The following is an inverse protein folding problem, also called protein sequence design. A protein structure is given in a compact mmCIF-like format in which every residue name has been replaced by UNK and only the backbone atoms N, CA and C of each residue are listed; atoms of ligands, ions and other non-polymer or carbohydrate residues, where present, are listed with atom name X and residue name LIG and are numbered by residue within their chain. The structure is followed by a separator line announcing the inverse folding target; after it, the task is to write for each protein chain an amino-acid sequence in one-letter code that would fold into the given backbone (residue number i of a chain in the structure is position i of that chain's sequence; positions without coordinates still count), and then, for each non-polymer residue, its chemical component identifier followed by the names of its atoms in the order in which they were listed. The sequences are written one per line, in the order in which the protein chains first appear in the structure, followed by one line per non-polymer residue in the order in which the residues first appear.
data_IF_565305244796
#
_entry.id   IF_565305244796
#
_cell.length_a   1.000
_cell.length_b   1.000
_cell.length_c   1.000
_cell.angle_alpha   90.00
_cell.angle_beta   90.00
_cell.angle_gamma   90.00
#
_symmetry.space_group_name_H-M   'P 1'
#
loop_
_entity.id
_entity.type
_entity.pdbx_description
1 polymer ?
#
# COMPACT_ATOMS: atom_id res chain seq x y z
N UNK A 1 1.31 -10.08 14.23
CA UNK A 1 0.15 -9.29 14.12
C UNK A 1 -0.55 -9.46 12.90
N UNK A 2 -2.10 -9.33 12.95
CA UNK A 2 -2.71 -9.64 11.91
C UNK A 2 -2.89 -9.15 10.55
N UNK A 3 -2.62 -9.20 9.27
CA UNK A 3 -2.98 -7.85 8.52
C UNK A 3 -3.98 -7.14 8.39
N UNK A 4 -4.28 -5.83 8.30
CA UNK A 4 -5.46 -5.15 8.07
C UNK A 4 -5.78 -5.27 7.32
N UNK A 5 -5.51 -5.26 5.60
CA UNK A 5 -5.71 -5.59 4.38
C UNK A 5 -5.24 -6.82 4.12
N UNK A 6 -6.88 -7.45 3.02
CA UNK A 6 -6.74 -8.77 1.96
C UNK A 6 -5.78 -8.76 1.13
N UNK A 7 -5.97 -10.04 0.43
CA UNK A 7 -5.62 -9.82 -0.80
C UNK A 7 -6.81 -9.81 -1.50
N UNK A 8 -6.79 -9.06 -2.80
CA UNK A 8 -7.90 -9.12 -3.66
C UNK A 8 -8.84 -7.48 -2.95
N UNK A 9 -8.09 -6.82 -1.74
CA UNK A 9 -8.67 -5.87 -1.34
C UNK A 9 -8.16 -4.31 -2.11
N UNK A 10 -8.93 -3.56 -2.20
CA UNK A 10 -9.11 -2.43 -3.11
C UNK A 10 -7.85 -1.09 -1.78
N UNK A 11 -7.50 -0.62 -2.16
CA UNK A 11 -6.68 0.43 -1.53
C UNK A 11 -5.94 1.60 -2.12
N UNK A 12 -5.62 2.35 -0.91
CA UNK A 12 -4.96 3.94 -1.76
C UNK A 12 -3.77 4.19 -1.11
N UNK A 13 -3.05 4.85 -1.43
CA UNK A 13 -1.60 5.29 -0.67
C UNK A 13 -2.37 6.33 -0.21
N UNK A 14 -2.08 6.06 1.17
CA UNK A 14 -1.66 7.76 2.07
C UNK A 14 -0.79 8.94 1.57
N UNK A 15 -0.98 9.69 1.54
CA UNK A 15 -0.03 10.84 1.45
C UNK A 15 1.22 10.79 2.54
N UNK A 16 2.46 10.54 1.94
CA UNK A 16 3.63 10.67 3.13
C UNK A 16 3.66 11.85 3.13
N UNK A 17 3.80 12.64 4.47
CA UNK A 17 4.27 13.78 4.11
C UNK A 17 6.00 14.35 4.31
N UNK A 18 6.19 15.00 3.62
CA UNK A 18 7.17 14.78 3.40
C UNK A 18 8.42 14.63 1.47
N UNK A 19 7.21 13.84 0.80
CA UNK A 19 7.93 13.20 -0.21
C UNK A 19 7.11 14.30 -1.43
N UNK A 20 8.67 15.17 -1.84
CA UNK A 20 8.58 15.80 -2.99
C UNK A 20 8.37 15.36 -4.01
N UNK A 21 6.68 15.30 -4.57
CA UNK A 21 6.14 15.10 -5.70
C UNK A 21 6.54 14.83 -6.86
N UNK A 22 7.15 13.91 -7.61
CA UNK A 22 7.81 13.73 -8.53
C UNK A 22 6.38 13.28 -9.55
N UNK A 23 5.38 14.54 -10.09
CA UNK A 23 4.28 13.97 -10.61
C UNK A 23 3.06 13.47 -10.06
N UNK A 24 2.34 14.83 -10.44
CA UNK A 24 0.34 14.80 -10.38
C UNK A 24 -0.11 13.71 -9.49
N UNK A 25 -0.59 13.94 -8.73
CA UNK A 25 -2.12 13.49 -8.90
C UNK A 25 -2.90 12.44 -9.34
N UNK A 26 -2.78 11.44 -8.75
CA UNK A 26 -3.85 10.72 -8.63
C UNK A 26 -3.86 9.57 -8.01
N UNK A 27 -5.21 9.56 -6.87
CA UNK A 27 -5.98 8.90 -6.29
C UNK A 27 -5.74 7.49 -6.55
N UNK A 28 -4.46 6.44 -6.90
CA UNK A 28 -4.14 5.65 -7.76
C UNK A 28 -4.76 4.50 -6.72
N UNK A 29 -6.24 3.64 -7.24
CA UNK A 29 -6.74 2.65 -6.17
C UNK A 29 -5.50 1.85 -7.03
N UNK A 30 -4.91 0.74 -5.95
CA UNK A 30 -4.20 -0.27 -5.79
C UNK A 30 -5.31 -2.04 -5.55
N UNK A 31 -4.78 -2.69 -6.07
CA UNK A 31 -5.36 -4.33 -5.08
C UNK A 31 -3.68 -4.78 -4.83
N UNK A 32 -4.20 -5.20 -3.30
CA UNK A 32 -3.40 -5.82 -2.21
C UNK A 32 -3.24 -7.48 -3.37
N UNK A 33 -1.94 -7.97 -3.91
CA UNK A 33 -1.71 -9.12 -4.44
C UNK A 33 -1.14 -9.90 -3.68
N UNK A 34 -0.41 -9.67 -2.39
CA UNK A 34 0.42 -10.26 -1.23
C UNK A 34 0.70 -9.98 -0.18
N UNK A 35 0.77 -10.78 0.98
CA UNK A 35 0.81 -10.29 2.23
C UNK A 35 2.11 -10.54 2.72
N UNK A 36 3.06 -9.91 3.28
CA UNK A 36 4.67 -9.87 3.12
C UNK A 36 4.60 -10.31 4.51
N UNK A 37 5.53 -11.00 4.70
CA UNK A 37 5.92 -11.71 6.20
C UNK A 37 6.28 -10.41 6.94
N UNK A 38 6.32 -10.28 8.30
CA UNK A 38 6.54 -9.41 9.69
C UNK A 38 7.73 -9.14 9.44
N UNK A 39 8.38 -8.52 8.81
CA UNK A 39 10.00 -8.08 9.25
C UNK A 39 10.26 -7.48 10.76
N UNK A 40 11.35 -7.70 11.02
CA UNK A 40 11.82 -7.36 12.49
C UNK A 40 11.17 -5.79 13.10
N UNK A 41 10.39 -5.08 12.16
CA UNK A 41 9.91 -3.63 12.85
C UNK A 41 8.56 -4.03 13.35
N UNK A 42 7.86 -5.30 13.08
CA UNK A 42 6.89 -5.72 13.56
C UNK A 42 5.45 -4.90 12.88
N UNK A 43 5.24 -4.09 11.35
CA UNK A 43 4.72 -3.49 10.76
C UNK A 43 4.51 -4.08 9.86
N UNK A 44 3.20 -4.72 9.60
CA UNK A 44 3.12 -5.40 8.20
C UNK A 44 2.91 -4.88 6.60
N UNK A 45 3.87 -5.54 6.28
CA UNK A 45 3.79 -5.01 4.51
C UNK A 45 2.98 -5.84 3.64
N UNK A 46 2.66 -4.97 2.43
CA UNK A 46 1.92 -4.98 1.43
C UNK A 46 2.73 -5.43 0.04
N UNK A 47 2.71 -6.51 -0.82
CA UNK A 47 2.85 -6.21 -2.43
C UNK A 47 1.34 -5.70 -2.91
N UNK A 48 1.61 -4.51 -3.35
CA UNK A 48 0.19 -3.45 -4.11
C UNK A 48 0.43 -3.59 -5.49
N UNK A 49 -0.73 -4.11 -6.14
CA UNK A 49 -0.44 -3.89 -8.03
C UNK A 49 -1.62 -2.63 -8.73
N UNK A 50 -0.91 -1.92 -9.65
CA UNK A 50 -2.24 -0.82 -10.79
C UNK A 50 -1.36 -1.35 -11.65
N UNK A 51 -1.62 -0.81 -13.00
CA UNK A 51 -1.49 0.17 -14.47
C UNK A 51 -0.40 -0.20 -14.24
N UNK A 52 0.46 0.27 -13.90
CA UNK A 52 2.02 0.81 -13.64
C UNK A 52 2.67 0.35 -12.96
N UNK A 53 2.45 -1.30 -12.71
CA UNK A 53 3.02 -2.49 -12.16
C UNK A 53 2.94 -2.77 -10.15
N UNK A 54 3.83 -2.78 -9.77
CA UNK A 54 3.79 -3.71 -8.17
C UNK A 54 4.28 -3.46 -7.52
N UNK A 55 4.47 -3.10 -6.37
CA UNK A 55 5.68 -2.20 -5.24
C UNK A 55 5.12 -2.76 -3.98
N UNK A 56 5.74 -2.58 -2.81
CA UNK A 56 5.84 -3.11 -1.18
C UNK A 56 5.77 -1.64 -1.03
N UNK A 57 4.88 -1.70 -0.41
CA UNK A 57 4.39 -0.63 1.01
C UNK A 57 3.97 -1.59 2.04
N UNK A 58 4.14 -0.62 3.32
CA UNK A 58 4.10 -0.67 4.41
C UNK A 58 2.48 -0.26 4.73
N UNK A 59 1.94 -1.27 6.23
CA UNK A 59 0.08 -1.08 6.43
C UNK A 59 0.23 0.74 6.72
N UNK A 60 1.04 1.16 7.38
CA UNK A 60 0.85 2.89 7.75
C UNK A 60 0.71 3.69 6.46
N UNK A 61 0.95 3.05 5.77
CA UNK A 61 0.70 3.78 4.01
C UNK A 61 -0.46 3.82 3.45
N UNK A 62 -1.26 2.83 3.54
CA UNK A 62 -1.97 2.31 3.09
C UNK A 62 -3.40 2.80 3.76
N UNK A 63 -4.69 3.43 3.08
CA UNK A 63 -6.16 3.53 3.27
C UNK A 63 -7.04 2.60 2.54
N UNK A 64 -8.09 1.99 2.97
CA UNK A 64 -9.12 1.63 2.16
C UNK A 64 -9.95 2.26 1.03
N UNK A 65 -9.60 1.73 -0.32
CA UNK A 65 -10.22 2.29 -1.11
C UNK A 65 -11.85 2.25 -0.82
N UNK A 66 -12.94 3.40 -0.23
CA UNK A 66 -14.03 2.99 -0.72
C UNK A 66 -14.42 3.71 -1.87
#
# INVERSE_FOLDING_TARGET
MSHKFKIGQRVRQARRFGSVDHGGAASSIFEVVRLMPEERSGEPSYRIKSTAGERAVLEGELTLAS
#
